data_IF_447337478745
#
_entry.id   IF_447337478745
#
_cell.length_a   1.000
_cell.length_b   1.000
_cell.length_c   1.000
_cell.angle_alpha   90.00
_cell.angle_beta   90.00
_cell.angle_gamma   90.00
#
_symmetry.space_group_name_H-M   'P 1'
#
loop_
_entity.id
_entity.type
_entity.pdbx_description
1 polymer ?
#
# COMPACT_ATOMS: atom_id res chain seq x y z
N UNK A 1 -48.47 61.57 26.63
CA UNK A 1 -47.67 60.90 25.84
C UNK A 1 -46.74 59.91 25.93
N UNK A 2 -46.98 58.99 25.19
CA UNK A 2 -46.24 57.50 25.19
C UNK A 2 -44.80 57.85 25.07
N UNK A 3 -44.09 56.96 26.51
CA UNK A 3 -42.61 56.49 26.51
C UNK A 3 -41.92 55.88 25.47
N UNK A 4 -40.59 56.72 25.17
CA UNK A 4 -39.69 55.80 24.07
C UNK A 4 -39.06 54.50 24.90
N UNK A 5 -39.12 53.70 23.92
CA UNK A 5 -38.36 52.33 24.15
C UNK A 5 -36.92 52.45 24.07
N UNK A 6 -36.41 51.91 25.42
CA UNK A 6 -34.83 51.25 25.22
C UNK A 6 -35.30 49.90 24.99
N UNK A 7 -34.94 49.59 24.06
CA UNK A 7 -34.40 47.93 23.50
C UNK A 7 -33.26 47.61 24.31
N UNK A 8 -33.01 46.83 24.93
CA UNK A 8 -31.87 46.04 25.54
C UNK A 8 -31.13 45.17 24.77
N UNK A 9 -30.05 45.88 24.47
CA UNK A 9 -29.17 44.81 23.49
C UNK A 9 -28.27 43.96 24.51
N UNK A 10 -28.68 42.99 24.75
CA UNK A 10 -27.00 41.99 24.91
C UNK A 10 -27.88 39.96 25.45
N UNK A 11 -28.08 39.13 23.89
CA UNK A 11 -28.56 37.65 23.99
C UNK A 11 -27.79 37.14 23.20
N UNK A 12 -26.81 37.53 22.12
CA UNK A 12 -27.09 36.69 21.00
C UNK A 12 -25.06 35.91 21.25
N UNK A 13 -24.36 35.81 22.15
CA UNK A 13 -22.87 35.64 21.83
C UNK A 13 -22.59 34.36 22.62
N UNK A 14 -23.88 34.00 23.33
CA UNK A 14 -23.51 32.78 24.11
C UNK A 14 -23.63 31.08 23.72
N UNK A 15 -24.42 31.48 22.38
CA UNK A 15 -24.71 30.14 21.97
C UNK A 15 -23.73 29.70 20.54
N UNK A 16 -22.75 30.65 20.49
CA UNK A 16 -22.51 29.83 19.36
C UNK A 16 -21.08 29.16 19.81
N UNK A 17 -20.21 28.86 21.25
CA UNK A 17 -19.25 28.50 21.63
C UNK A 17 -19.40 27.23 21.95
N UNK A 18 -21.05 26.39 22.55
CA UNK A 18 -21.71 25.21 22.66
C UNK A 18 -21.58 24.74 21.31
N UNK A 19 -22.10 25.26 20.11
CA UNK A 19 -22.14 24.97 18.59
C UNK A 19 -20.85 24.50 18.13
N UNK A 20 -20.18 25.17 18.40
CA UNK A 20 -19.13 25.23 17.76
C UNK A 20 -18.07 23.79 18.07
N UNK A 21 -18.13 23.76 19.63
CA UNK A 21 -17.62 22.94 20.62
C UNK A 21 -17.88 21.29 20.14
N UNK A 22 -19.26 20.85 19.38
CA UNK A 22 -19.93 20.39 19.16
C UNK A 22 -19.46 19.26 17.88
N UNK A 23 -19.72 20.47 16.74
CA UNK A 23 -18.94 19.96 15.58
C UNK A 23 -17.47 19.49 15.79
N UNK A 24 -17.01 19.88 16.75
CA UNK A 24 -15.44 19.47 16.34
C UNK A 24 -15.35 18.05 17.06
N UNK A 25 -16.05 17.57 17.89
CA UNK A 25 -16.55 16.11 18.87
C UNK A 25 -16.97 15.53 17.73
N UNK A 26 -17.84 15.54 16.42
CA UNK A 26 -18.29 15.21 15.60
C UNK A 26 -17.27 14.65 14.61
N UNK A 27 -16.35 15.84 14.08
CA UNK A 27 -15.47 15.48 13.24
C UNK A 27 -14.63 14.63 13.64
N UNK A 28 -14.01 14.29 15.05
CA UNK A 28 -13.48 13.61 15.45
C UNK A 28 -13.92 12.40 15.37
N UNK A 29 -15.06 12.05 15.95
CA UNK A 29 -16.21 10.65 15.80
C UNK A 29 -15.69 10.43 14.58
N UNK A 30 -15.63 10.60 13.29
CA UNK A 30 -16.17 10.52 12.03
C UNK A 30 -14.34 9.87 11.63
N UNK A 31 -13.35 10.48 12.01
CA UNK A 31 -12.14 9.94 12.17
C UNK A 31 -11.57 8.89 12.45
N UNK A 32 -12.22 8.31 14.10
CA UNK A 32 -12.00 7.33 14.92
C UNK A 32 -12.77 6.13 14.05
N UNK A 33 -14.09 5.94 13.26
CA UNK A 33 -15.09 4.96 12.51
C UNK A 33 -14.10 4.25 10.97
N UNK A 34 -13.17 5.04 10.50
CA UNK A 34 -12.29 4.80 9.31
C UNK A 34 -11.32 3.64 9.85
N UNK A 35 -11.02 3.56 11.25
CA UNK A 35 -9.87 2.95 11.81
C UNK A 35 -10.71 0.95 11.65
N UNK A 36 -12.27 1.42 11.91
CA UNK A 36 -12.57 -0.28 12.25
C UNK A 36 -13.16 -1.07 11.19
N UNK A 37 -12.11 -1.18 9.93
CA UNK A 37 -12.51 -2.18 9.35
C UNK A 37 -11.70 -3.12 9.00
N UNK A 38 -10.95 -3.78 9.99
CA UNK A 38 -9.85 -4.70 10.06
C UNK A 38 -10.62 -6.04 9.25
N UNK A 39 -10.78 -6.16 8.21
CA UNK A 39 -11.50 -7.42 7.36
C UNK A 39 -10.27 -8.37 8.04
N UNK A 40 -10.93 -9.46 8.81
CA UNK A 40 -10.93 -11.09 9.42
C UNK A 40 -9.94 -11.21 8.62
N UNK A 41 -8.42 -11.69 9.46
CA UNK A 41 -7.24 -12.25 8.81
C UNK A 41 -7.24 -13.60 8.10
N UNK A 42 -7.42 -12.80 6.75
CA UNK A 42 -7.16 -14.01 5.65
C UNK A 42 -6.10 -14.25 5.37
N UNK A 43 -5.43 -14.41 6.02
CA UNK A 43 -3.92 -15.17 6.22
C UNK A 43 -3.43 -15.30 4.51
N UNK A 44 -2.68 -14.29 4.25
CA UNK A 44 -2.00 -14.29 2.65
C UNK A 44 -1.24 -15.14 2.96
N UNK A 45 -1.81 -16.40 1.52
CA UNK A 45 -1.02 -17.81 1.81
C UNK A 45 0.68 -17.27 0.78
N UNK A 46 1.69 -18.02 1.91
CA UNK A 46 2.82 -18.20 1.46
C UNK A 46 2.98 -18.55 0.17
N UNK A 47 2.87 -19.52 -0.63
CA UNK A 47 2.17 -19.66 -1.91
C UNK A 47 1.14 -19.32 -2.68
N UNK A 48 1.25 -18.68 -3.86
CA UNK A 48 -0.04 -18.85 -4.32
C UNK A 48 -0.17 -19.51 -5.69
N UNK A 49 -1.13 -20.72 -6.15
CA UNK A 49 -1.19 -21.47 -7.57
C UNK A 49 -1.93 -20.33 -8.38
N UNK A 50 -1.88 -21.01 -9.83
CA UNK A 50 -2.22 -20.17 -10.68
C UNK A 50 -3.55 -19.83 -11.18
N UNK A 51 -4.61 -20.71 -10.61
CA UNK A 51 -6.18 -20.59 -10.57
C UNK A 51 -6.42 -19.58 -9.40
N UNK A 52 -5.98 -19.32 -8.13
CA UNK A 52 -5.99 -18.33 -6.73
C UNK A 52 -5.59 -16.65 -7.67
N UNK A 53 -4.14 -16.70 -8.65
CA UNK A 53 -3.90 -15.64 -8.97
C UNK A 53 -4.81 -15.02 -10.02
N UNK A 54 -5.28 -16.28 -11.06
CA UNK A 54 -6.06 -15.73 -11.65
C UNK A 54 -6.99 -14.66 -10.89
N UNK A 55 -7.77 -15.43 -9.82
CA UNK A 55 -8.74 -14.98 -9.75
C UNK A 55 -8.62 -13.04 -8.87
N UNK A 56 -7.07 -13.26 -7.89
CA UNK A 56 -6.77 -12.06 -8.00
C UNK A 56 -6.59 -10.53 -9.20
N UNK A 57 -6.10 -11.65 -10.31
CA UNK A 57 -6.03 -10.76 -11.46
C UNK A 57 -7.65 -9.76 -12.25
N UNK A 58 -8.88 -10.70 -11.89
CA UNK A 58 -10.03 -10.56 -12.17
C UNK A 58 -10.32 -9.98 -11.02
N UNK A 59 -10.41 -9.31 -10.09
CA UNK A 59 -10.74 -8.55 -8.60
C UNK A 59 -9.18 -8.52 -7.92
N UNK A 60 -8.60 -7.20 -8.67
CA UNK A 60 -7.22 -6.73 -7.92
C UNK A 60 -7.53 -5.96 -6.34
N UNK A 61 -7.13 -7.21 -5.43
CA UNK A 61 -6.64 -7.00 -4.30
C UNK A 61 -6.02 -5.67 -4.15
N UNK A 62 -6.46 -4.55 -3.30
CA UNK A 62 -5.55 -3.24 -2.88
C UNK A 62 -3.96 -3.85 -2.37
N UNK A 63 -3.33 -2.80 -2.76
CA UNK A 63 -1.81 -3.00 -2.73
C UNK A 63 -1.27 -4.62 -2.73
N UNK A 64 -1.60 -5.25 -4.25
CA UNK A 64 -1.14 -6.53 -4.42
C UNK A 64 0.12 -5.86 -5.67
N UNK A 65 0.83 -6.34 -5.70
CA UNK A 65 2.17 -5.92 -6.51
C UNK A 65 2.79 -7.33 -7.13
N UNK A 66 2.77 -7.59 -8.42
CA UNK A 66 3.32 -8.48 -9.09
C UNK A 66 4.47 -8.36 -9.73
N UNK A 67 5.52 -9.27 -9.21
CA UNK A 67 7.13 -9.17 -9.33
C UNK A 67 7.35 -10.23 -10.58
N UNK A 68 7.50 -9.81 -11.86
CA UNK A 68 8.65 -10.83 -12.90
C UNK A 68 9.87 -10.73 -12.73
N UNK A 69 10.49 -11.47 -12.05
CA UNK A 69 11.95 -12.34 -11.61
C UNK A 69 12.81 -12.31 -13.32
N UNK A 70 12.36 -12.74 -14.67
CA UNK A 70 13.13 -12.99 -15.45
C UNK A 70 13.81 -12.02 -16.14
N UNK A 71 14.54 -11.94 -17.16
CA UNK A 71 15.02 -11.00 -18.23
C UNK A 71 13.89 -9.96 -18.83
N UNK A 72 14.22 -8.65 -19.23
CA UNK A 72 13.53 -7.59 -19.25
C UNK A 72 13.28 -8.25 -20.99
N UNK A 73 14.16 -8.74 -21.80
CA UNK A 73 13.97 -9.35 -22.80
C UNK A 73 12.56 -10.50 -22.74
N UNK A 74 12.46 -11.62 -21.73
CA UNK A 74 11.85 -12.67 -21.37
C UNK A 74 10.16 -11.60 -20.87
N UNK A 75 10.74 -11.04 -20.48
CA UNK A 75 9.30 -9.94 -19.56
C UNK A 75 8.37 -9.27 -21.15
N UNK A 76 9.29 -8.60 -22.33
CA UNK A 76 8.91 -7.94 -23.37
C UNK A 76 8.37 -8.84 -24.61
N UNK A 77 8.52 -10.79 -23.88
CA UNK A 77 7.85 -11.34 -24.96
C UNK A 77 6.50 -11.67 -24.73
N UNK A 78 5.89 -11.45 -23.51
CA UNK A 78 5.06 -11.55 -22.86
C UNK A 78 4.75 -11.97 -21.05
N UNK A 79 4.18 -11.26 -20.72
CA UNK A 79 3.87 -11.37 -18.65
C UNK A 79 2.56 -11.22 -18.66
N UNK A 80 2.58 -11.49 -17.11
CA UNK A 80 1.27 -11.44 -16.57
C UNK A 80 1.16 -9.89 -16.60
N UNK A 81 -0.32 -9.66 -17.02
CA UNK A 81 -0.30 -8.08 -16.75
C UNK A 81 -0.91 -7.65 -15.62
N UNK A 82 -0.28 -6.27 -15.56
CA UNK A 82 -0.04 -5.66 -14.23
C UNK A 82 1.25 -6.07 -13.49
N UNK A 83 2.22 -7.14 -13.82
CA UNK A 83 3.15 -6.83 -13.22
C UNK A 83 4.09 -5.81 -13.60
N UNK A 84 5.25 -5.97 -12.69
CA UNK A 84 6.42 -5.24 -12.81
C UNK A 84 7.71 -6.36 -13.37
N UNK A 85 8.55 -5.78 -13.65
CA UNK A 85 9.91 -6.49 -14.26
C UNK A 85 10.76 -5.93 -13.49
N UNK A 86 11.37 -6.76 -12.14
CA UNK A 86 12.71 -6.46 -11.36
C UNK A 86 13.43 -7.85 -11.95
N UNK A 87 14.26 -7.62 -12.87
CA UNK A 87 15.25 -9.12 -13.10
C UNK A 87 16.20 -9.83 -11.33
N UNK A 88 16.02 -11.01 -11.52
CA UNK A 88 16.43 -11.50 -10.46
C UNK A 88 17.97 -10.99 -10.01
N UNK A 89 18.83 -10.35 -10.91
CA UNK A 89 19.78 -10.08 -10.81
C UNK A 89 20.36 -8.74 -9.97
N UNK A 90 18.76 -8.31 -10.02
CA UNK A 90 18.92 -6.79 -9.90
C UNK A 90 18.54 -6.93 -8.11
N UNK A 91 18.40 -8.18 -7.72
CA UNK A 91 18.29 -8.47 -6.24
C UNK A 91 19.23 -8.49 -5.59
N UNK A 92 20.51 -8.81 -6.73
CA UNK A 92 22.16 -9.53 -5.75
C UNK A 92 23.12 -9.27 -6.21
N UNK A 93 24.33 -8.22 -5.35
CA UNK A 93 25.24 -7.92 -5.94
C UNK A 93 26.56 -8.79 -5.80
N UNK A 94 27.35 -8.09 -6.26
CA UNK A 94 28.96 -9.41 -6.59
C UNK A 94 29.75 -8.07 -5.85
N UNK A 95 30.50 -8.71 -4.80
CA UNK A 95 31.40 -8.41 -4.17
C UNK A 95 32.94 -9.74 -4.49
N UNK A 96 33.86 -8.86 -4.97
CA UNK A 96 34.94 -9.38 -5.15
C UNK A 96 35.54 -10.41 -6.31
N UNK A 97 34.22 -10.44 -7.75
CA UNK A 97 33.73 -10.56 -8.58
C UNK A 97 32.89 -12.16 -8.49
N UNK A 98 32.70 -12.52 -6.73
CA UNK A 98 31.74 -13.78 -6.19
C UNK A 98 30.19 -12.59 -6.79
N UNK A 99 29.07 -13.42 -7.04
CA UNK A 99 27.82 -12.81 -7.19
C UNK A 99 26.87 -14.08 -5.86
N UNK A 100 25.59 -13.41 -5.72
CA UNK A 100 24.41 -13.87 -5.04
C UNK A 100 24.83 -13.23 -3.63
N UNK A 101 25.30 -12.09 -3.27
CA UNK A 101 25.29 -11.45 -2.22
C UNK A 101 23.94 -10.87 -2.25
N UNK A 102 23.44 -10.48 -0.88
CA UNK A 102 22.19 -9.59 -0.63
C UNK A 102 22.89 -7.98 -0.78
N UNK A 103 21.62 -7.32 -1.65
CA UNK A 103 21.92 -5.79 -1.42
C UNK A 103 21.84 -5.56 -0.15
N UNK A 104 22.80 -4.40 0.20
CA UNK A 104 22.55 -3.36 1.35
C UNK A 104 20.75 -3.41 1.52
N UNK A 105 20.64 -2.62 2.62
CA UNK A 105 19.40 -2.46 3.19
C UNK A 105 18.56 -1.39 2.34
N UNK A 106 19.75 -0.20 2.45
CA UNK A 106 19.77 0.85 1.64
C UNK A 106 19.07 0.37 -0.05
N UNK A 107 20.36 0.22 -0.40
CA UNK A 107 19.90 -0.20 -2.10
C UNK A 107 18.68 -1.06 -2.48
N UNK A 108 18.19 -2.18 -1.46
CA UNK A 108 17.27 -2.71 -1.10
C UNK A 108 15.50 -1.75 -1.45
N UNK A 109 15.96 -0.99 -0.51
CA UNK A 109 14.83 0.29 -0.19
C UNK A 109 14.70 1.11 -1.42
N UNK A 110 16.21 1.70 -2.08
CA UNK A 110 16.05 2.29 -3.37
C UNK A 110 15.14 1.70 -4.51
N UNK A 111 15.65 -0.08 -4.67
CA UNK A 111 15.31 -0.44 -5.50
C UNK A 111 13.74 -0.43 -6.07
N UNK A 112 12.89 -1.17 -4.06
CA UNK A 112 11.56 -1.22 -4.53
C UNK A 112 10.91 0.54 -4.62
N UNK A 113 11.89 1.55 -4.05
CA UNK A 113 10.87 3.18 -4.07
C UNK A 113 10.67 3.89 -5.66
N UNK A 114 12.02 3.06 -6.54
CA UNK A 114 12.09 2.81 -7.81
C UNK A 114 10.91 2.78 -9.06
N UNK A 115 10.71 1.57 -8.18
CA UNK A 115 9.61 0.62 -9.10
C UNK A 115 8.25 0.96 -8.10
N UNK A 116 8.32 1.85 -7.08
CA UNK A 116 7.16 2.57 -6.91
C UNK A 116 6.27 1.26 -5.67
N UNK A 117 6.74 0.40 -5.00
CA UNK A 117 6.90 -0.30 -4.23
C UNK A 117 6.62 0.06 -3.02
N UNK A 118 5.60 0.14 -1.89
CA UNK A 118 5.34 0.61 -0.62
C UNK A 118 5.63 -0.75 -0.04
N UNK A 119 6.06 -0.45 1.41
CA UNK A 119 5.92 -1.18 2.26
C UNK A 119 4.66 -1.83 2.64
N UNK A 120 3.85 -1.30 2.29
CA UNK A 120 2.24 -1.76 2.49
C UNK A 120 2.38 -2.66 1.62
N UNK A 121 2.74 -2.91 0.33
CA UNK A 121 2.19 -3.45 -0.55
C UNK A 121 2.54 -5.63 -0.47
N UNK A 122 1.78 -5.91 -0.93
CA UNK A 122 1.78 -7.40 -0.94
C UNK A 122 2.41 -8.18 -2.40
N UNK A 123 3.63 -8.57 -1.89
CA UNK A 123 4.52 -8.70 -3.29
C UNK A 123 4.41 -10.03 -3.61
N UNK A 124 4.00 -10.67 -4.48
CA UNK A 124 4.40 -11.84 -5.63
C UNK A 124 4.94 -12.15 -6.72
N UNK A 125 5.99 -12.73 -6.24
CA UNK A 125 7.47 -13.11 -7.17
C UNK A 125 6.87 -13.80 -8.09
N UNK A 126 7.28 -14.14 -9.13
CA UNK A 126 7.36 -15.06 -10.30
C UNK A 126 8.23 -15.52 -11.03
N UNK A 127 8.68 -16.45 -11.54
CA UNK A 127 10.00 -16.14 -12.73
C UNK A 127 9.32 -17.94 -13.61
N UNK A 128 10.33 -18.20 -14.82
CA UNK A 128 10.09 -19.08 -15.69
C UNK A 128 10.87 -20.73 -15.60
N UNK A 129 12.14 -20.15 -15.12
CA UNK A 129 12.79 -21.18 -14.64
C UNK A 129 13.06 -22.69 -13.85
N UNK A 130 13.06 -21.74 -12.22
CA UNK A 130 12.77 -22.41 -11.39
C UNK A 130 12.18 -21.71 -10.27
N UNK A 131 11.85 -22.56 -8.86
CA UNK A 131 11.56 -21.75 -8.25
C UNK A 131 12.64 -21.15 -7.03
N UNK A 132 13.53 -21.06 -7.84
CA UNK A 132 15.17 -20.74 -6.54
C UNK A 132 15.16 -18.88 -6.93
N UNK A 133 14.49 -18.48 -7.61
CA UNK A 133 14.61 -17.15 -7.92
C UNK A 133 14.07 -16.38 -6.99
N UNK A 134 12.71 -17.23 -7.27
CA UNK A 134 11.24 -15.97 -6.73
C UNK A 134 11.75 -16.64 -4.96
N UNK A 135 11.78 -17.97 -4.93
CA UNK A 135 12.20 -18.07 -3.05
C UNK A 135 13.19 -17.64 -2.68
N UNK A 136 14.11 -17.23 -3.22
CA UNK A 136 15.17 -16.88 -2.44
C UNK A 136 15.25 -15.01 -3.01
N UNK A 137 14.61 -14.64 -3.62
CA UNK A 137 14.09 -13.00 -3.66
C UNK A 137 12.87 -12.93 -2.59
N UNK A 138 12.05 -13.92 -1.81
CA UNK A 138 11.58 -13.91 -1.11
C UNK A 138 11.74 -13.95 0.64
N UNK A 139 13.57 -14.61 0.87
CA UNK A 139 13.48 -14.92 1.80
C UNK A 139 14.67 -13.77 2.08
#
# INVERSE_FOLDING_TARGET
>A
MKPTSLLNSKSITANSFWLNSIIVVFISFISINSYASHPSNSSIPLLIDSEKLQSYLKEPKQNTVLIDLRTNKEYLKGHIPSSINIPYDSFNRSIQKVKGFLLAPLDFQELMEKNGIQQTDHLIFYSDKTVLESTRTYW
#
